data_IF_931281645488
#
_entry.id   IF_931281645488
#
_cell.length_a   1.000
_cell.length_b   1.000
_cell.length_c   1.000
_cell.angle_alpha   90.00
_cell.angle_beta   90.00
_cell.angle_gamma   90.00
#
_symmetry.space_group_name_H-M   'P 1'
#
loop_
_entity.id
_entity.type
_entity.pdbx_description
1 polymer ?
#
# COMPACT_ATOMS: atom_id res chain seq x y z
N UNK A 1 -15.45 2.27 24.82
CA UNK A 1 -15.67 1.91 23.72
C UNK A 1 -15.02 2.42 22.84
N UNK A 2 -13.82 1.95 22.02
CA UNK A 2 -13.47 2.06 20.98
C UNK A 2 -13.57 1.20 19.80
N UNK A 3 -13.48 2.07 18.33
CA UNK A 3 -13.44 0.99 17.23
C UNK A 3 -12.74 -0.31 16.86
N UNK A 4 -13.06 -1.40 16.92
CA UNK A 4 -12.93 -2.51 16.95
C UNK A 4 -13.18 -3.66 18.52
N UNK A 5 -13.92 -2.65 19.07
CA UNK A 5 -14.69 -3.32 20.26
C UNK A 5 -15.75 -4.23 19.89
N UNK A 6 -16.09 -5.14 20.49
CA UNK A 6 -17.38 -6.22 20.77
C UNK A 6 -18.03 -5.34 21.39
N UNK A 7 -19.62 -5.42 20.75
CA UNK A 7 -20.49 -4.53 21.33
C UNK A 7 -21.90 -5.05 21.38
N UNK A 8 -23.22 -4.90 21.90
CA UNK A 8 -24.23 -5.66 21.58
C UNK A 8 -25.03 -4.09 21.62
N UNK A 9 -25.69 -3.92 20.66
CA UNK A 9 -26.58 -2.94 20.23
C UNK A 9 -28.44 -3.50 20.32
N UNK A 10 -28.99 -2.44 21.19
CA UNK A 10 -30.29 -2.93 21.22
C UNK A 10 -31.42 -1.43 21.23
N UNK A 11 -32.53 -1.57 19.67
CA UNK A 11 -33.08 -0.64 19.72
C UNK A 11 -34.41 -1.36 18.79
N UNK A 12 -35.49 -1.02 19.87
CA UNK A 12 -36.59 -1.22 20.06
C UNK A 12 -36.65 -3.11 20.56
N UNK A 13 -37.38 -3.75 19.76
CA UNK A 13 -37.17 -4.97 19.69
C UNK A 13 -36.34 -5.80 19.30
N UNK A 14 -35.56 -4.99 18.55
CA UNK A 14 -34.16 -5.55 17.92
C UNK A 14 -33.04 -5.69 18.26
N UNK A 15 -31.98 -6.47 18.57
CA UNK A 15 -30.56 -6.73 19.01
C UNK A 15 -29.65 -7.30 18.37
N UNK A 16 -28.74 -6.64 17.91
CA UNK A 16 -27.69 -6.88 17.46
C UNK A 16 -26.47 -6.89 18.28
N UNK A 17 -25.05 -7.72 17.93
CA UNK A 17 -23.98 -8.08 18.17
C UNK A 17 -22.91 -8.10 17.20
N UNK A 18 -21.76 -7.81 17.70
CA UNK A 18 -20.80 -6.98 16.33
C UNK A 18 -19.50 -6.61 17.09
N UNK A 19 -18.77 -6.29 15.76
CA UNK A 19 -17.51 -5.55 15.57
C UNK A 19 -17.71 -3.85 15.80
N UNK A 20 -17.57 -3.03 16.67
CA UNK A 20 -17.92 -1.38 16.53
C UNK A 20 -16.91 -1.34 15.29
N UNK A 21 -17.39 -0.56 13.94
CA UNK A 21 -16.60 -0.40 12.96
C UNK A 21 -16.61 1.52 13.05
N UNK A 22 -15.64 2.04 12.41
CA UNK A 22 -15.75 3.46 11.71
C UNK A 22 -16.86 3.80 11.68
N UNK A 23 -17.73 4.90 12.37
CA UNK A 23 -19.07 5.22 11.91
C UNK A 23 -19.08 6.72 11.56
N UNK A 24 -20.04 7.50 10.92
CA UNK A 24 -20.43 8.40 11.06
C UNK A 24 -21.37 9.26 12.17
N UNK A 25 -21.74 10.51 12.81
CA UNK A 25 -21.88 10.93 13.83
C UNK A 25 -23.24 10.70 14.05
N UNK A 26 -24.43 10.29 12.80
CA UNK A 26 -25.83 9.88 13.20
C UNK A 26 -26.00 7.93 12.95
N UNK A 27 -25.09 7.30 12.73
CA UNK A 27 -24.86 6.04 12.54
C UNK A 27 -23.99 5.51 13.42
N UNK A 28 -23.98 4.23 14.24
CA UNK A 28 -23.21 3.63 14.65
C UNK A 28 -22.89 2.36 13.65
N UNK A 29 -21.66 1.98 13.57
CA UNK A 29 -22.05 0.79 12.14
C UNK A 29 -21.44 -0.37 13.01
N UNK A 30 -21.68 -1.41 12.67
CA UNK A 30 -21.72 -3.09 13.02
C UNK A 30 -21.50 -4.00 12.18
N UNK A 31 -20.31 -4.67 12.55
CA UNK A 31 -19.79 -5.56 11.25
C UNK A 31 -20.35 -7.49 12.19
N UNK A 32 -21.35 -7.43 12.02
CA UNK A 32 -22.04 -8.62 12.40
C UNK A 32 -20.96 -9.81 12.31
N UNK A 33 -21.50 -10.72 13.06
CA UNK A 33 -20.77 -12.42 12.85
C UNK A 33 -20.52 -13.11 11.53
N UNK A 34 -21.86 -12.84 10.69
CA UNK A 34 -21.71 -13.25 9.38
C UNK A 34 -20.76 -12.34 8.45
N UNK A 35 -20.18 -11.78 8.98
CA UNK A 35 -19.19 -10.25 8.12
C UNK A 35 -19.85 -9.10 7.72
N UNK A 36 -21.01 -9.26 7.58
CA UNK A 36 -21.64 -8.30 6.79
C UNK A 36 -22.06 -6.50 7.40
N UNK A 37 -22.12 -5.45 7.43
CA UNK A 37 -21.67 -4.38 8.00
C UNK A 37 -23.60 -3.50 8.00
N UNK A 38 -23.97 -3.58 9.30
CA UNK A 38 -24.97 -2.56 9.28
C UNK A 38 -24.68 -1.51 9.75
N UNK A 39 -25.52 -0.23 9.37
CA UNK A 39 -25.86 1.00 9.84
C UNK A 39 -27.03 1.27 10.92
N UNK A 40 -26.59 1.59 11.95
CA UNK A 40 -28.08 1.97 13.52
C UNK A 40 -27.73 3.18 13.90
N UNK A 41 -29.27 4.10 13.43
CA UNK A 41 -29.21 5.21 13.91
C UNK A 41 -29.06 5.10 15.74
N UNK A 42 -28.50 6.21 15.71
CA UNK A 42 -27.44 6.86 16.89
C UNK A 42 -29.01 7.41 17.61
N UNK A 43 -30.27 7.60 18.42
CA UNK A 43 -30.73 8.60 18.94
C UNK A 43 -30.91 7.51 20.28
N UNK A 44 -32.06 8.00 21.19
CA UNK A 44 -32.79 7.48 22.58
C UNK A 44 -33.40 6.61 22.76
N UNK A 45 -33.45 5.27 21.65
CA UNK A 45 -34.23 4.09 21.66
C UNK A 45 -32.76 3.54 21.40
N UNK A 46 -31.87 3.93 20.86
CA UNK A 46 -30.68 3.18 21.17
C UNK A 46 -29.70 2.63 22.32
N UNK A 47 -29.46 1.66 22.52
CA UNK A 47 -28.73 1.60 23.58
C UNK A 47 -27.53 0.69 23.69
N UNK A 48 -26.48 0.70 23.69
CA UNK A 48 -25.41 -0.46 23.73
C UNK A 48 -24.44 -0.53 25.02
N UNK A 49 -24.21 -1.68 25.03
CA UNK A 49 -23.13 -2.36 25.84
C UNK A 49 -22.28 -3.13 25.21
N UNK A 50 -21.15 -3.12 25.90
CA UNK A 50 -19.87 -3.27 25.82
C UNK A 50 -19.86 -4.53 26.25
N UNK A 51 -19.34 -5.75 25.38
CA UNK A 51 -19.06 -6.96 25.59
C UNK A 51 -17.61 -7.45 25.48
N UNK A 52 -16.79 -7.41 24.70
CA UNK A 52 -15.02 -7.41 24.86
C UNK A 52 -14.55 -6.18 23.99
N UNK A 53 -13.04 -6.29 24.57
CA UNK A 53 -12.02 -5.47 24.18
C UNK A 53 -11.73 -6.33 22.96
N UNK A 54 -10.62 -5.42 22.19
CA UNK A 54 -9.72 -5.78 20.91
C UNK A 54 -8.92 -5.83 21.35
N UNK A 55 -8.54 -7.34 20.82
CA UNK A 55 -7.13 -7.98 20.91
C UNK A 55 -5.73 -7.24 19.80
N UNK A 56 -4.90 -6.46 20.63
CA UNK A 56 -4.50 -6.17 19.70
C UNK A 56 -3.47 -7.59 18.82
N UNK A 57 -3.25 -7.32 17.75
CA UNK A 57 -2.21 -8.51 16.87
C UNK A 57 -0.75 -7.41 16.91
N UNK A 58 0.28 -8.23 17.74
CA UNK A 58 1.47 -7.60 17.56
C UNK A 58 2.23 -8.25 16.58
N UNK A 59 2.15 -7.33 15.09
CA UNK A 59 3.14 -7.80 13.97
C UNK A 59 3.85 -8.10 14.41
N UNK A 60 4.76 -9.56 14.13
CA UNK A 60 6.26 -9.57 14.43
C UNK A 60 6.84 -9.16 13.66
N UNK A 61 8.23 -8.29 14.07
CA UNK A 61 9.12 -7.94 13.01
C UNK A 61 9.92 -9.13 11.85
N UNK A 62 9.83 -8.49 10.46
CA UNK A 62 10.23 -10.12 9.82
C UNK A 62 11.81 -9.63 9.52
N UNK A 63 12.35 -10.83 9.38
CA UNK A 63 13.50 -10.55 9.17
C UNK A 63 13.91 -10.33 7.39
N UNK A 64 14.86 -10.00 6.79
CA UNK A 64 15.07 -9.53 5.56
C UNK A 64 15.57 -11.21 4.76
N UNK A 65 15.04 -11.14 3.53
CA UNK A 65 15.48 -11.77 2.69
C UNK A 65 16.67 -12.49 2.59
N UNK A 66 17.07 -13.49 2.03
CA UNK A 66 18.37 -13.85 1.87
C UNK A 66 18.71 -13.02 0.47
N UNK A 67 19.98 -12.40 0.18
CA UNK A 67 20.18 -11.69 -0.59
C UNK A 67 21.04 -13.07 -1.76
N UNK A 68 20.58 -12.90 -2.76
CA UNK A 68 21.51 -13.86 -4.19
C UNK A 68 22.70 -12.84 -4.99
N UNK A 69 23.75 -13.04 -4.80
CA UNK A 69 24.84 -12.12 -5.48
C UNK A 69 24.73 -11.71 -7.09
N UNK A 70 24.28 -12.86 -7.50
CA UNK A 70 23.89 -12.90 -8.91
C UNK A 70 23.04 -12.23 -9.59
N UNK A 71 21.92 -11.73 -8.65
CA UNK A 71 20.94 -10.92 -9.22
C UNK A 71 21.16 -9.42 -8.77
N UNK A 72 20.58 -8.59 -10.04
CA UNK A 72 20.76 -7.07 -9.82
C UNK A 72 19.91 -6.88 -8.44
N UNK A 73 21.01 -5.21 -8.20
CA UNK A 73 20.09 -4.84 -7.00
C UNK A 73 18.88 -3.33 -7.22
N UNK A 74 17.90 -4.03 -6.92
CA UNK A 74 16.70 -2.86 -7.52
C UNK A 74 15.96 -2.11 -5.85
N UNK A 75 16.40 -0.79 -5.84
CA UNK A 75 15.36 -0.14 -5.30
C UNK A 75 14.36 0.55 -4.92
N UNK A 76 12.94 -0.10 -4.56
CA UNK A 76 11.96 0.41 -4.35
C UNK A 76 11.01 1.43 -3.57
N UNK A 77 10.72 2.94 -4.21
CA UNK A 77 11.04 3.78 -3.79
C UNK A 77 9.34 4.13 -3.37
N UNK A 78 8.60 3.72 -2.29
CA UNK A 78 7.15 4.04 -1.90
C UNK A 78 7.34 5.70 -1.98
N UNK A 79 6.03 6.16 -2.81
CA UNK A 79 5.58 7.69 -3.00
C UNK A 79 3.70 7.63 -2.46
N UNK A 80 3.44 6.34 -1.70
CA UNK A 80 2.38 5.99 -1.71
C UNK A 80 1.67 4.87 -2.79
N UNK A 81 0.23 4.96 -3.59
CA UNK A 81 -0.06 4.66 -4.22
C UNK A 81 -0.93 2.76 -3.65
N UNK A 82 -1.31 2.58 -4.44
CA UNK A 82 -2.32 1.53 -4.85
C UNK A 82 -1.18 -0.04 -4.61
N UNK A 83 -0.30 -0.05 -4.83
CA UNK A 83 0.75 -1.48 -4.73
C UNK A 83 1.36 -1.58 -3.41
N UNK A 84 1.34 -0.34 -2.31
CA UNK A 84 1.71 -0.75 -1.68
C UNK A 84 0.46 -0.73 -0.42
N UNK A 85 -0.30 -1.54 -1.19
CA UNK A 85 -1.71 -1.30 0.21
C UNK A 85 -2.16 -2.91 0.28
N UNK A 86 -3.14 -2.92 1.24
CA UNK A 86 -3.61 -4.54 2.31
C UNK A 86 -4.74 -3.88 2.76
N UNK A 87 -5.76 -4.45 2.90
CA UNK A 87 -7.13 -4.57 3.52
C UNK A 87 -6.40 -6.09 4.88
N UNK A 88 -7.45 -5.06 6.09
CA UNK A 88 -7.57 -5.80 7.21
C UNK A 88 -8.87 -6.39 7.03
N UNK A 89 -9.26 -7.42 6.69
CA UNK A 89 -10.64 -8.18 6.48
C UNK A 89 -11.66 -7.71 7.67
N UNK A 90 -11.10 -7.78 9.04
CA UNK A 90 -11.42 -7.83 9.92
C UNK A 90 -11.66 -6.76 10.11
N UNK A 91 -11.40 -5.24 9.78
CA UNK A 91 -11.61 -3.90 10.32
C UNK A 91 -12.24 -3.24 9.13
N UNK A 92 -11.90 -3.82 7.76
CA UNK A 92 -12.04 -2.78 6.58
C UNK A 92 -11.37 -2.37 6.28
N UNK A 93 -10.13 -2.11 7.17
CA UNK A 93 -9.20 -0.79 6.68
C UNK A 93 -8.01 -0.99 5.47
N UNK A 94 -8.08 -0.15 4.86
CA UNK A 94 -6.77 -0.50 4.23
C UNK A 94 -5.94 0.10 4.72
N UNK A 95 -4.77 -0.84 4.83
CA UNK A 95 -3.22 -0.38 5.37
C UNK A 95 -2.54 -0.17 4.16
N UNK A 96 -1.56 0.45 4.29
CA UNK A 96 0.23 0.44 3.21
C UNK A 96 0.55 -0.51 3.74
N UNK A 97 1.25 -1.26 2.97
CA UNK A 97 2.27 -2.26 3.16
C UNK A 97 3.58 -1.42 3.22
N UNK A 98 4.41 -1.10 4.09
CA UNK A 98 5.41 -0.08 3.85
C UNK A 98 6.70 -1.32 4.14
N UNK A 99 6.47 -2.32 4.09
CA UNK A 99 8.03 -3.54 3.69
C UNK A 99 8.00 -4.19 3.14
N UNK A 100 9.46 -4.08 2.15
CA UNK A 100 9.38 -4.67 1.03
C UNK A 100 9.29 -6.33 0.92
N UNK A 101 9.69 -6.81 2.25
CA UNK A 101 9.06 -7.95 2.25
C UNK A 101 8.03 -8.51 2.59
N UNK A 102 6.37 -7.21 2.63
CA UNK A 102 5.70 -7.53 2.16
C UNK A 102 5.24 -7.87 0.85
N UNK A 103 5.48 -7.04 0.22
CA UNK A 103 5.76 -6.99 -1.38
C UNK A 103 6.43 -8.60 -1.62
N UNK A 104 7.38 -8.70 -1.50
CA UNK A 104 7.56 -10.55 -2.09
C UNK A 104 7.29 -11.34 -1.09
N UNK A 105 6.52 -11.43 -0.31
CA UNK A 105 5.23 -12.45 -0.45
C UNK A 105 4.52 -12.68 -0.87
N UNK A 106 3.67 -11.41 -1.08
CA UNK A 106 2.75 -11.23 -1.65
C UNK A 106 3.03 -11.79 -3.52
N UNK A 107 4.04 -11.44 -4.06
CA UNK A 107 4.77 -11.79 -5.14
C UNK A 107 5.93 -11.97 -4.87
N UNK A 108 5.95 -13.73 -4.97
CA UNK A 108 7.02 -14.15 -4.38
C UNK A 108 8.03 -14.33 -5.96
N UNK A 109 7.47 -14.55 -7.13
CA UNK A 109 8.47 -14.41 -8.34
C UNK A 109 9.03 -12.93 -8.91
N UNK A 110 8.88 -11.95 -7.78
CA UNK A 110 10.11 -10.78 -7.39
C UNK A 110 11.73 -11.41 -7.57
N UNK A 111 11.53 -12.37 -6.23
CA UNK A 111 12.92 -13.11 -5.70
C UNK A 111 13.85 -13.64 -7.09
N UNK A 112 13.23 -13.93 -7.89
CA UNK A 112 13.99 -14.48 -8.98
C UNK A 112 14.57 -13.80 -10.16
N UNK A 113 14.02 -12.41 -9.48
CA UNK A 113 14.46 -11.12 -10.62
C UNK A 113 15.58 -10.21 -10.20
N UNK A 114 15.80 -9.83 -8.74
CA UNK A 114 16.08 -9.17 -8.30
C UNK A 114 16.42 -9.35 -6.82
N UNK A 115 17.28 -8.48 -6.23
CA UNK A 115 17.23 -8.43 -5.00
C UNK A 115 17.16 -6.55 -4.58
N UNK A 116 15.97 -6.72 -3.82
CA UNK A 116 15.04 -5.62 -3.72
C UNK A 116 15.40 -5.01 -2.24
N UNK A 117 15.77 -4.10 -2.22
CA UNK A 117 15.61 -2.93 -0.98
C UNK A 117 14.35 -1.96 -1.01
N UNK A 118 13.41 -1.85 0.04
CA UNK A 118 12.35 -0.97 0.20
C UNK A 118 12.52 0.30 0.85
N UNK A 119 12.17 1.45 0.55
CA UNK A 119 12.36 2.50 1.24
C UNK A 119 10.95 3.74 0.83
N UNK A 120 10.56 4.18 1.81
CA UNK A 120 9.25 5.16 1.93
C UNK A 120 9.71 6.49 2.25
N UNK A 121 9.82 7.21 1.19
CA UNK A 121 9.98 8.37 0.88
C UNK A 121 8.92 9.52 1.02
N UNK A 122 7.38 8.82 1.29
CA UNK A 122 6.21 9.96 1.44
C UNK A 122 5.34 8.64 1.15
N UNK A 123 3.75 8.90 1.94
CA UNK A 123 2.60 8.37 1.73
C UNK A 123 1.46 9.67 1.12
N UNK A 124 1.69 9.77 -0.06
CA UNK A 124 0.54 11.05 -0.01
C UNK A 124 -0.50 10.37 -1.38
N UNK A 125 -1.55 10.45 -1.68
CA UNK A 125 -2.18 10.35 -2.61
C UNK A 125 -1.82 11.16 -4.16
N UNK A 126 -1.75 10.42 -5.14
CA UNK A 126 -1.02 11.24 -6.57
C UNK A 126 -1.86 12.67 -6.59
N UNK A 127 -3.24 12.83 -6.37
CA UNK A 127 -4.41 13.88 -6.48
C UNK A 127 -3.30 14.89 -5.92
N UNK A 128 -3.00 14.97 -4.37
CA UNK A 128 -1.81 15.78 -3.64
C UNK A 128 -0.50 16.17 -4.16
N UNK A 129 -0.01 15.50 -5.25
CA UNK A 129 1.03 15.19 -5.37
C UNK A 129 1.73 16.71 -6.14
N UNK A 130 3.00 17.46 -6.18
CA UNK A 130 3.46 19.00 -6.24
C UNK A 130 4.38 18.59 -6.64
N UNK A 131 5.14 19.57 -7.24
CA UNK A 131 6.85 20.00 -7.58
C UNK A 131 8.07 19.69 -6.72
N UNK A 132 7.44 20.09 -5.17
CA UNK A 132 8.29 19.81 -4.17
C UNK A 132 8.37 18.27 -4.07
N UNK A 133 7.71 17.40 -4.27
CA UNK A 133 8.09 15.91 -4.22
C UNK A 133 8.20 15.38 -5.13
N UNK A 134 8.45 15.97 -6.43
CA UNK A 134 9.29 15.59 -7.49
C UNK A 134 10.96 15.46 -6.96
N UNK A 135 11.19 16.71 -6.62
CA UNK A 135 12.50 17.23 -6.30
C UNK A 135 13.30 16.26 -5.09
N UNK A 136 12.26 15.79 -4.20
CA UNK A 136 12.51 15.06 -2.97
C UNK A 136 12.46 13.45 -3.53
N UNK A 137 11.71 13.34 -4.55
CA UNK A 137 11.72 11.81 -5.20
C UNK A 137 13.32 11.68 -6.07
N UNK A 138 13.64 12.83 -7.18
CA UNK A 138 14.48 12.73 -7.80
C UNK A 138 15.94 12.56 -6.99
N UNK A 139 15.94 13.30 -5.64
CA UNK A 139 17.31 13.19 -4.71
C UNK A 139 17.28 11.86 -4.50
N UNK A 140 16.20 11.08 -3.63
CA UNK A 140 15.82 9.65 -3.50
C UNK A 140 16.53 8.67 -4.88
N UNK A 141 16.04 9.40 -5.73
CA UNK A 141 16.37 8.07 -6.83
C UNK A 141 18.32 8.25 -6.98
N UNK A 142 18.68 9.28 -7.18
CA UNK A 142 19.69 9.56 -7.21
C UNK A 142 21.05 9.03 -6.53
N UNK A 143 20.41 9.28 -4.86
CA UNK A 143 21.11 8.67 -4.24
C UNK A 143 20.96 7.11 -3.77
N UNK A 144 19.82 6.45 -4.11
CA UNK A 144 19.85 5.37 -4.82
C UNK A 144 20.84 4.01 -5.97
N UNK A 145 21.16 5.07 -6.71
CA UNK A 145 21.72 4.95 -7.77
C UNK A 145 23.37 5.30 -7.36
N UNK A 146 23.50 6.09 -7.18
CA UNK A 146 25.10 5.85 -5.94
C UNK A 146 25.30 5.16 -5.33
N UNK A 147 24.70 4.84 -4.43
CA UNK A 147 24.13 3.64 -3.74
C UNK A 147 25.01 2.07 -4.70
N UNK A 148 24.51 2.49 -5.72
CA UNK A 148 25.40 1.22 -6.85
C UNK A 148 23.61 0.20 -6.75
N UNK A 149 22.52 0.61 -6.94
CA UNK A 149 21.46 0.08 -7.50
C UNK A 149 21.50 -0.07 -9.31
N UNK A 150 21.20 -1.08 -9.73
CA UNK A 150 21.27 -1.78 -10.45
C UNK A 150 19.81 -1.26 -11.24
N UNK A 151 18.96 -0.56 -10.89
CA UNK A 151 17.62 0.24 -11.43
C UNK A 151 16.63 0.50 -9.80
N UNK A 152 15.93 1.28 -10.51
CA UNK A 152 15.05 1.76 -9.67
C UNK A 152 13.29 1.43 -9.98
N UNK A 153 12.70 1.30 -9.22
CA UNK A 153 11.20 1.16 -8.87
C UNK A 153 10.45 2.04 -7.42
N UNK A 154 9.62 2.88 -8.53
CA UNK A 154 8.67 3.75 -7.66
C UNK A 154 7.94 3.32 -7.63
N UNK A 155 6.72 3.15 -6.97
CA UNK A 155 5.66 2.94 -6.73
C UNK A 155 4.46 4.17 -6.68
N UNK A 156 3.94 4.74 -6.98
CA UNK A 156 2.66 5.48 -7.45
C UNK A 156 1.57 5.49 -7.61
N UNK A 157 0.77 6.84 -7.09
CA UNK A 157 -1.09 6.68 -7.46
C UNK A 157 -0.60 7.32 -9.02
N UNK A 158 -2.14 6.58 -9.74
CA UNK A 158 -2.12 6.32 -10.94
C UNK A 158 -2.34 7.44 -11.75
N UNK A 159 -3.20 8.71 -10.90
CA UNK A 159 -3.64 9.62 -11.64
C UNK A 159 -2.68 11.20 -11.76
N UNK A 160 -1.61 10.79 -11.41
CA UNK A 160 -0.57 11.80 -11.68
C UNK A 160 0.73 11.72 -12.00
N UNK A 161 0.58 10.08 -12.13
CA UNK A 161 1.98 9.10 -12.71
C UNK A 161 2.27 9.39 -13.97
N UNK A 162 2.32 10.54 -14.98
CA UNK A 162 2.67 10.60 -16.23
C UNK A 162 3.46 12.06 -16.04
N UNK A 163 2.52 12.64 -14.91
CA UNK A 163 3.23 14.43 -14.40
C UNK A 163 4.59 13.55 -13.96
N UNK A 164 4.69 12.65 -13.02
CA UNK A 164 5.78 12.60 -11.94
C UNK A 164 7.04 11.91 -12.70
N UNK A 165 6.88 11.06 -14.07
CA UNK A 165 7.02 10.46 -14.96
C UNK A 165 8.08 11.77 -15.82
N UNK A 166 7.28 12.17 -16.58
CA UNK A 166 7.91 13.67 -17.32
C UNK A 166 8.87 14.52 -16.45
N UNK A 167 8.35 14.74 -15.50
CA UNK A 167 9.27 15.30 -14.21
C UNK A 167 10.66 14.79 -13.86
N UNK A 168 10.69 13.46 -13.65
CA UNK A 168 11.81 12.92 -13.47
C UNK A 168 12.32 12.86 -14.64
N UNK A 169 11.97 12.71 -15.93
CA UNK A 169 12.55 12.75 -16.91
C UNK A 169 13.62 13.84 -17.62
N UNK A 170 13.08 15.05 -16.68
CA UNK A 170 13.87 16.16 -17.38
C UNK A 170 14.86 16.36 -15.94
N UNK A 171 14.77 16.05 -14.62
CA UNK A 171 15.60 16.52 -13.77
C UNK A 171 16.48 15.49 -13.66
N UNK A 172 16.64 13.64 -14.15
CA UNK A 172 17.35 12.99 -14.11
C UNK A 172 17.84 12.90 -15.30
N UNK A 173 19.35 12.52 -15.03
CA UNK A 173 20.28 11.68 -16.38
C UNK A 173 20.62 10.08 -15.31
N UNK A 174 20.34 9.46 -15.99
CA UNK A 174 20.73 8.00 -15.20
C UNK A 174 21.15 7.03 -15.87
N UNK A 175 22.02 6.17 -15.54
CA UNK A 175 22.99 4.97 -16.39
C UNK A 175 22.07 3.73 -16.04
N UNK A 176 21.10 3.65 -15.54
CA UNK A 176 19.88 2.56 -14.81
C UNK A 176 18.79 2.87 -15.63
N UNK A 177 17.87 1.82 -15.78
CA UNK A 177 16.59 1.84 -15.61
C UNK A 177 15.51 2.76 -14.91
N UNK A 178 14.74 3.61 -14.50
CA UNK A 178 13.72 4.46 -13.78
C UNK A 178 12.71 3.96 -14.12
N UNK A 179 11.65 2.94 -13.02
CA UNK A 179 10.76 2.79 -13.65
C UNK A 179 9.39 3.35 -12.71
N UNK A 180 8.53 3.90 -13.13
CA UNK A 180 7.03 4.37 -12.36
C UNK A 180 6.16 2.89 -12.56
N UNK A 181 5.63 2.96 -11.72
CA UNK A 181 4.75 1.61 -11.68
C UNK A 181 3.39 1.95 -10.75
N UNK A 182 1.99 1.62 -11.14
CA UNK A 182 0.81 1.69 -10.35
C UNK A 182 0.06 0.71 -10.41
N UNK A 183 -1.26 0.48 -9.81
CA UNK A 183 -2.24 -0.55 -10.09
C UNK A 183 -3.45 0.27 -9.60
N UNK A 184 -4.23 0.16 -11.46
CA UNK A 184 -5.34 0.73 -11.19
C UNK A 184 -6.72 -0.18 -10.18
N UNK A 185 -6.81 -1.24 -10.37
CA UNK A 185 -7.02 -1.91 -9.32
C UNK A 185 -6.65 -1.92 -7.77
N UNK A 186 -7.56 -1.97 -6.65
CA UNK A 186 -6.94 -2.09 -5.42
C UNK A 186 -6.28 -3.54 -5.20
N UNK A 187 -5.01 -3.39 -4.37
CA UNK A 187 -4.61 -4.52 -4.35
C UNK A 187 -4.97 -5.67 -3.41
N UNK A 188 -5.62 -5.51 -2.69
CA UNK A 188 -6.37 -6.35 -1.98
C UNK A 188 -7.64 -7.39 -2.88
N UNK A 189 -7.82 -6.61 -4.05
CA UNK A 189 -9.38 -7.52 -4.79
C UNK A 189 -8.45 -8.76 -6.02
N UNK A 190 -8.85 -9.63 -5.41
CA UNK A 190 -8.04 -11.10 -6.59
C UNK A 190 -7.88 -10.57 -8.09
N UNK A 191 -8.41 -9.39 -8.40
CA UNK A 191 -8.49 -9.30 -10.04
C UNK A 191 -7.84 -8.21 -10.26
N UNK A 192 -6.73 -7.83 -9.25
CA UNK A 192 -5.81 -6.79 -9.56
C UNK A 192 -4.56 -6.83 -10.27
N UNK A 193 -4.49 -5.32 -11.10
CA UNK A 193 -3.14 -5.84 -12.15
C UNK A 193 -2.10 -5.55 -11.17
N UNK A 194 -1.93 -5.33 -9.85
CA UNK A 194 -0.63 -4.93 -8.96
C UNK A 194 0.54 -5.70 -9.31
N UNK A 195 0.08 -7.16 -9.05
CA UNK A 195 1.30 -8.26 -9.02
C UNK A 195 1.66 -8.41 -10.07
N UNK A 196 1.27 -8.44 -11.74
CA UNK A 196 1.42 -8.36 -12.68
C UNK A 196 2.59 -6.85 -13.32
N UNK A 197 2.07 -5.73 -12.67
CA UNK A 197 2.45 -4.63 -13.37
C UNK A 197 3.78 -4.75 -12.23
N UNK A 198 4.03 -5.17 -11.47
CA UNK A 198 5.46 -5.50 -10.24
C UNK A 198 5.98 -5.86 -10.66
N UNK A 199 5.52 -6.96 -11.48
CA UNK A 199 6.56 -8.20 -11.97
C UNK A 199 7.36 -7.84 -13.34
N UNK A 200 6.64 -6.77 -14.13
CA UNK A 200 7.00 -6.69 -15.38
C UNK A 200 7.48 -5.26 -15.48
N UNK A 201 7.41 -4.42 -14.18
CA UNK A 201 8.40 -2.82 -13.75
C UNK A 201 9.20 -3.81 -13.02
N UNK A 202 9.62 -4.92 -12.70
CA UNK A 202 11.32 -5.25 -12.32
C UNK A 202 11.83 -6.03 -13.35
N UNK A 203 11.41 -6.55 -14.39
CA UNK A 203 11.71 -6.90 -15.64
C UNK A 203 12.49 -5.51 -16.57
N UNK A 204 12.09 -4.46 -16.54
CA UNK A 204 12.29 -3.37 -16.98
C UNK A 204 13.48 -2.71 -16.28
N UNK A 205 12.95 -2.59 -14.73
CA UNK A 205 14.05 -2.78 -14.07
C UNK A 205 15.73 -3.02 -13.77
N UNK A 206 15.84 -4.42 -14.79
CA UNK A 206 16.57 -4.79 -14.70
C UNK A 206 17.25 -5.51 -16.45
N UNK A 207 16.16 -4.06 -17.17
CA UNK A 207 16.71 -4.11 -18.81
C UNK A 207 17.96 -3.46 -18.81
N UNK A 208 18.70 -3.08 -19.60
CA UNK A 208 19.09 -1.94 -20.77
C UNK A 208 18.76 -0.34 -21.22
N UNK A 209 17.30 -0.38 -20.52
CA UNK A 209 16.64 0.60 -21.12
C UNK A 209 16.71 1.59 -19.31
N UNK A 210 17.88 2.35 -19.94
CA UNK A 210 18.49 3.53 -19.20
C UNK A 210 17.97 4.90 -19.18
N UNK A 211 16.75 5.25 -19.14
CA UNK A 211 15.50 5.86 -18.97
C UNK A 211 14.53 5.69 -18.02
N UNK A 212 13.33 6.96 -17.45
CA UNK A 212 12.15 7.31 -17.01
C UNK A 212 11.07 6.25 -17.84
N UNK A 213 10.61 5.59 -17.34
CA UNK A 213 9.25 4.90 -17.79
C UNK A 213 8.30 4.17 -16.93
N UNK A 214 7.32 4.29 -17.57
CA UNK A 214 5.80 3.74 -16.54
C UNK A 214 5.54 2.22 -17.56
N UNK A 215 5.61 1.74 -16.35
CA UNK A 215 4.52 -0.22 -16.61
C UNK A 215 3.50 -0.02 -15.75
N UNK A 216 2.34 -0.34 -16.55
CA UNK A 216 1.15 -0.46 -16.51
C UNK A 216 0.30 -1.92 -16.72
#
# INVERSE_FOLDING_TARGET
MMIGDRIKIKRENITHKGILMPSRDDFIVLKLDNGYNIGIKKDDKTFIKFLEKVKKNVSKKKSAPPINPSLPKVNILSTGGTIASKVDYRTGAVTSQFDVEDILRAIPELRKIANFKGEVIYNILSENMRPEYWQTLARAIALGIEGGADGVIVTHGTDTMGYTAAALSFMLVTPVPIVLVGSQRSADRPSSDNAMNVVCAAKVATSDIAEVSVVM
#
